data_IF_248938303750
#
_entry.id   IF_248938303750
#
_cell.length_a   1.000
_cell.length_b   1.000
_cell.length_c   1.000
_cell.angle_alpha   90.00
_cell.angle_beta   90.00
_cell.angle_gamma   90.00
#
_symmetry.space_group_name_H-M   'P 1'
#
loop_
_entity.id
_entity.type
_entity.pdbx_description
1 polymer ?
#
# COMPACT_ATOMS: atom_id res chain seq x y z
N UNK A 1 16.61 16.46 -7.71
CA UNK A 1 15.43 15.45 -7.35
C UNK A 1 14.55 16.16 -7.35
N UNK A 2 14.61 17.17 -7.08
CA UNK A 2 13.25 18.22 -6.75
C UNK A 2 12.64 18.18 -9.00
N UNK A 3 13.38 18.64 -9.73
CA UNK A 3 13.16 19.13 -10.65
C UNK A 3 12.55 17.45 -11.48
N UNK A 4 12.93 15.73 -10.98
CA UNK A 4 12.66 14.94 -11.46
C UNK A 4 11.63 14.57 -10.43
N UNK A 5 11.24 15.05 -9.39
CA UNK A 5 9.51 14.76 -8.69
C UNK A 5 8.64 15.47 -9.74
N UNK A 6 9.65 16.70 -10.03
CA UNK A 6 8.00 17.53 -10.85
C UNK A 6 7.96 17.42 -12.07
N UNK A 7 8.62 16.21 -13.04
CA UNK A 7 8.99 16.10 -14.20
C UNK A 7 7.74 14.10 -14.32
N UNK A 8 8.34 13.71 -13.11
CA UNK A 8 7.38 12.54 -13.03
C UNK A 8 5.94 12.27 -11.99
N UNK A 9 5.98 13.31 -10.94
CA UNK A 9 5.45 13.39 -10.12
C UNK A 9 4.62 14.56 -10.04
N UNK A 10 4.35 15.37 -10.60
CA UNK A 10 3.92 16.97 -10.60
C UNK A 10 2.50 17.09 -9.54
N UNK A 11 2.41 16.40 -9.55
CA UNK A 11 0.76 17.00 -8.14
C UNK A 11 1.46 16.65 -6.62
N UNK A 12 2.04 15.40 -6.88
CA UNK A 12 3.23 15.16 -5.42
C UNK A 12 3.63 16.12 -5.25
N UNK A 13 4.51 16.78 -6.45
CA UNK A 13 5.64 17.93 -6.25
C UNK A 13 4.87 18.96 -5.48
N UNK A 14 3.85 19.67 -6.02
CA UNK A 14 2.79 20.67 -5.69
C UNK A 14 2.55 20.65 -4.60
N UNK A 15 2.04 19.32 -3.71
CA UNK A 15 1.58 19.05 -2.24
C UNK A 15 2.76 19.61 -1.86
N UNK A 16 4.04 18.87 -1.63
CA UNK A 16 5.03 18.74 -1.05
C UNK A 16 5.98 20.03 -0.53
N UNK A 17 5.74 21.16 -1.93
CA UNK A 17 6.45 21.93 -2.47
C UNK A 17 7.28 22.66 -1.08
N UNK A 18 6.33 23.22 -0.53
CA UNK A 18 6.67 23.61 1.00
C UNK A 18 7.23 23.06 2.34
N UNK A 19 7.35 21.86 2.13
CA UNK A 19 7.75 21.14 3.25
C UNK A 19 8.98 21.06 3.05
N UNK A 20 9.80 21.82 4.05
CA UNK A 20 11.23 21.38 4.48
C UNK A 20 11.54 20.83 4.93
N UNK A 21 11.20 19.71 5.59
CA UNK A 21 11.72 18.33 6.36
C UNK A 21 11.35 17.45 5.40
N UNK A 22 10.73 17.33 4.51
CA UNK A 22 10.77 16.21 3.14
C UNK A 22 12.26 16.67 2.74
N UNK A 23 12.47 17.77 2.13
CA UNK A 23 13.18 17.69 1.34
C UNK A 23 14.66 17.63 1.67
N UNK A 24 15.07 18.25 2.63
CA UNK A 24 15.75 17.87 3.41
C UNK A 24 16.55 16.54 3.60
N UNK A 25 15.11 15.57 3.86
CA UNK A 25 14.88 14.41 3.59
C UNK A 25 15.86 13.61 1.75
N UNK A 26 15.09 14.25 1.31
CA UNK A 26 15.73 14.11 -0.18
C UNK A 26 17.29 14.46 -0.47
N UNK A 27 17.80 15.32 -0.26
CA UNK A 27 19.25 15.84 -0.55
C UNK A 27 20.17 14.73 -0.17
N UNK A 28 19.77 13.38 0.82
CA UNK A 28 20.23 12.26 1.21
C UNK A 28 20.60 11.53 0.28
N UNK A 29 19.96 11.44 -0.99
CA UNK A 29 19.56 10.81 -2.03
C UNK A 29 19.93 11.13 -2.78
N UNK A 30 20.74 12.59 -3.10
CA UNK A 30 21.41 12.58 -3.93
C UNK A 30 22.32 12.02 -5.18
N UNK A 31 23.29 11.90 -3.92
CA UNK A 31 24.74 10.75 -4.42
C UNK A 31 24.30 9.84 -4.52
N UNK A 32 23.25 8.44 -4.09
CA UNK A 32 22.81 7.36 -4.51
C UNK A 32 21.93 7.81 -5.93
N UNK A 33 20.98 8.43 -6.08
CA UNK A 33 20.77 9.13 -7.38
C UNK A 33 21.89 8.87 -8.73
N UNK A 34 22.56 10.14 -8.13
CA UNK A 34 24.15 10.35 -9.42
C UNK A 34 25.13 8.61 -9.55
N UNK A 35 24.91 8.25 -8.53
CA UNK A 35 25.51 6.96 -8.84
C UNK A 35 24.61 5.60 -9.87
N UNK A 36 23.67 5.74 -9.15
CA UNK A 36 22.76 5.00 -10.27
C UNK A 36 22.75 5.15 -11.89
N UNK A 37 22.75 6.37 -11.96
CA UNK A 37 22.75 6.67 -13.11
C UNK A 37 23.44 7.49 -14.24
N UNK A 38 25.37 7.37 -13.21
CA UNK A 38 26.14 7.43 -14.07
C UNK A 38 27.04 6.52 -15.02
N UNK A 39 26.20 5.00 -14.35
CA UNK A 39 26.97 4.01 -14.98
C UNK A 39 25.54 3.27 -15.70
N UNK A 40 24.18 3.57 -15.40
CA UNK A 40 23.15 2.61 -15.55
C UNK A 40 22.91 2.66 -16.89
N UNK A 41 21.53 1.67 -17.30
CA UNK A 41 20.92 1.64 -17.93
C UNK A 41 19.42 1.22 -18.04
N UNK A 42 18.39 1.33 -18.75
CA UNK A 42 17.00 1.29 -18.53
C UNK A 42 16.39 -0.12 -18.08
N UNK A 43 17.60 -1.29 -18.82
CA UNK A 43 17.46 -2.51 -18.58
C UNK A 43 18.06 -3.35 -17.27
N UNK A 44 18.74 -2.27 -16.10
CA UNK A 44 19.40 -2.78 -14.99
C UNK A 44 18.22 -3.36 -14.41
N UNK A 45 18.88 -4.57 -14.00
CA UNK A 45 18.14 -5.01 -12.68
C UNK A 45 18.74 -4.33 -11.33
N UNK A 46 17.89 -2.96 -11.10
CA UNK A 46 18.54 -2.39 -10.19
C UNK A 46 17.02 -2.91 -8.47
N UNK A 47 17.66 -3.41 -7.52
CA UNK A 47 16.78 -3.43 -6.43
C UNK A 47 16.64 -2.02 -5.64
N UNK A 48 14.86 -2.44 -5.80
CA UNK A 48 14.14 -0.78 -5.43
C UNK A 48 14.31 -0.75 -3.91
N UNK A 49 14.75 0.40 -3.41
CA UNK A 49 14.41 0.45 -1.86
C UNK A 49 13.81 1.81 -1.62
N UNK A 50 13.58 2.43 -2.43
CA UNK A 50 12.75 3.98 -2.41
C UNK A 50 11.77 4.36 -3.97
N UNK A 51 11.08 5.65 -3.49
CA UNK A 51 10.90 6.21 -4.89
C UNK A 51 11.54 7.06 -6.02
N UNK A 52 13.16 6.97 -4.83
CA UNK A 52 14.01 7.68 -6.20
C UNK A 52 14.71 6.45 -6.67
N UNK A 53 15.06 5.18 -6.38
CA UNK A 53 15.24 4.08 -7.01
C UNK A 53 14.45 3.95 -8.47
N UNK A 54 13.06 4.09 -8.40
CA UNK A 54 12.03 4.36 -9.48
C UNK A 54 12.96 5.98 -10.44
N UNK A 55 12.83 6.84 -9.51
CA UNK A 55 13.39 8.20 -10.27
C UNK A 55 14.36 7.36 -11.11
N UNK A 56 15.44 7.13 -10.63
CA UNK A 56 16.92 6.93 -11.43
C UNK A 56 16.71 6.10 -12.71
N UNK A 57 15.69 5.09 -12.35
CA UNK A 57 15.19 4.15 -13.43
C UNK A 57 14.58 5.21 -14.52
N UNK A 58 13.54 5.83 -13.95
CA UNK A 58 12.57 6.75 -15.09
C UNK A 58 14.27 7.45 -16.09
N UNK A 59 14.51 8.20 -15.32
CA UNK A 59 15.78 9.10 -15.91
C UNK A 59 16.64 8.02 -17.07
N UNK A 60 16.97 6.85 -16.54
CA UNK A 60 17.49 6.14 -17.62
C UNK A 60 16.15 5.55 -18.66
N UNK A 61 15.56 6.30 -18.85
CA UNK A 61 14.64 5.51 -20.08
C UNK A 61 13.75 4.13 -19.21
N UNK A 62 13.65 3.78 -18.40
CA UNK A 62 12.69 2.24 -17.75
C UNK A 62 11.38 2.89 -18.15
N UNK A 63 10.20 2.57 -18.77
CA UNK A 63 9.23 2.66 -19.10
C UNK A 63 8.65 2.06 -18.06
N UNK A 64 8.47 0.99 -17.32
CA UNK A 64 8.11 0.61 -16.16
C UNK A 64 7.36 1.49 -14.84
N UNK A 65 8.81 2.22 -15.34
CA UNK A 65 9.25 2.84 -13.78
C UNK A 65 8.44 4.05 -14.35
N UNK A 66 8.55 4.68 -15.03
CA UNK A 66 8.05 5.85 -15.71
C UNK A 66 6.41 5.73 -15.32
N UNK A 67 5.96 5.23 -15.71
CA UNK A 67 4.29 4.65 -15.65
C UNK A 67 4.17 4.20 -13.79
N UNK A 68 4.95 3.50 -13.42
CA UNK A 68 4.59 3.38 -11.94
C UNK A 68 4.49 4.78 -11.16
N UNK A 69 5.80 5.82 -11.75
CA UNK A 69 5.57 6.86 -11.20
C UNK A 69 4.27 7.68 -11.18
N UNK A 70 3.95 7.95 -12.62
CA UNK A 70 2.45 8.01 -13.02
C UNK A 70 1.39 7.75 -12.32
N UNK A 71 1.46 6.60 -12.21
CA UNK A 71 0.65 5.60 -11.48
C UNK A 71 0.12 6.31 -10.26
N UNK A 72 1.45 6.40 -9.10
CA UNK A 72 1.49 6.84 -7.94
C UNK A 72 0.47 8.25 -7.82
N UNK A 73 1.67 9.60 -8.65
CA UNK A 73 0.73 10.76 -9.02
C UNK A 73 -0.72 10.74 -9.57
N UNK A 74 -1.06 10.11 -9.92
CA UNK A 74 -2.32 9.91 -10.11
C UNK A 74 -3.64 9.32 -9.19
N UNK A 75 -2.78 8.42 -8.41
CA UNK A 75 -3.59 7.81 -7.11
C UNK A 75 -3.33 8.93 -6.05
N UNK A 76 -2.64 9.45 -6.38
CA UNK A 76 -2.71 11.13 -5.12
C UNK A 76 -3.64 11.82 -5.14
N UNK A 77 -3.50 12.28 -6.85
CA UNK A 77 -4.58 12.93 -7.67
C UNK A 77 -6.13 12.50 -6.78
N UNK A 78 -6.53 11.53 -7.23
CA UNK A 78 -7.62 11.13 -7.29
C UNK A 78 -7.88 10.66 -5.66
N UNK A 79 -7.25 10.49 -4.76
CA UNK A 79 -7.33 10.02 -3.17
C UNK A 79 -8.07 11.53 -3.07
N UNK A 80 -7.33 12.62 -3.34
CA UNK A 80 -7.54 13.93 -2.99
C UNK A 80 -8.54 14.52 -3.30
N UNK A 81 -9.19 14.37 -4.61
CA UNK A 81 -10.35 14.63 -5.06
C UNK A 81 -11.30 13.78 -4.75
N UNK A 82 -11.36 12.72 -3.94
CA UNK A 82 -12.68 12.17 -3.05
C UNK A 82 -12.57 12.23 -2.03
N UNK A 83 -12.03 12.20 -1.27
CA UNK A 83 -11.82 13.30 -0.08
C UNK A 83 -12.42 14.51 -0.02
N UNK A 84 -13.15 14.95 1.55
CA UNK A 84 -13.28 16.07 1.56
C UNK A 84 -12.03 17.09 2.30
N UNK A 85 -12.42 18.27 1.97
CA UNK A 85 -11.10 19.42 2.55
C UNK A 85 -9.98 18.82 3.57
N UNK A 86 -10.81 18.62 4.44
CA UNK A 86 -10.39 18.73 5.61
C UNK A 86 -9.37 17.51 5.67
N UNK A 87 -9.94 16.33 4.52
CA UNK A 87 -8.59 15.17 4.92
C UNK A 87 -8.05 14.71 3.84
N UNK A 88 -7.82 16.15 2.68
CA UNK A 88 -6.81 16.44 1.88
C UNK A 88 -5.13 16.92 2.52
N UNK A 89 -5.41 16.44 3.67
CA UNK A 89 -3.71 16.89 4.53
C UNK A 89 -3.90 15.36 5.10
N UNK A 90 -4.42 14.04 4.83
CA UNK A 90 -4.11 13.12 5.31
C UNK A 90 -3.20 12.12 3.95
N UNK A 91 -3.47 12.25 2.62
CA UNK A 91 -3.54 11.77 1.49
C UNK A 91 -1.78 12.89 1.33
N UNK A 92 -1.64 14.13 1.59
CA UNK A 92 -0.57 14.63 1.78
C UNK A 92 0.47 14.41 2.89
N UNK A 93 0.52 13.79 3.61
CA UNK A 93 1.38 13.21 4.70
C UNK A 93 1.40 11.68 4.79
N UNK A 94 0.79 11.17 3.43
CA UNK A 94 1.30 9.33 3.29
C UNK A 94 2.24 9.55 2.08
N UNK A 95 1.87 10.58 1.43
CA UNK A 95 3.09 10.96 0.04
C UNK A 95 4.00 11.28 0.62
N UNK A 96 4.09 12.46 2.00
CA UNK A 96 5.18 12.70 2.30
C UNK A 96 6.05 11.26 3.26
N UNK A 97 5.55 10.37 3.79
CA UNK A 97 5.83 9.40 4.02
C UNK A 97 6.71 8.60 2.98
N UNK A 98 5.87 8.41 1.76
CA UNK A 98 6.52 8.19 0.60
C UNK A 98 7.73 8.30 0.24
N UNK A 99 8.04 9.51 0.09
CA UNK A 99 8.96 10.43 -0.12
C UNK A 99 10.01 10.25 0.97
N UNK A 100 9.45 10.38 1.78
CA UNK A 100 10.65 10.28 3.35
C UNK A 100 11.48 9.01 3.40
N UNK A 101 10.17 7.77 2.92
CA UNK A 101 10.58 6.19 3.56
C UNK A 101 11.72 5.59 2.43
N UNK A 102 13.07 5.26 3.41
CA UNK A 102 14.10 4.79 2.36
C UNK A 102 14.58 4.10 3.59
N UNK A 103 14.59 2.72 3.00
CA UNK A 103 15.52 1.52 3.71
C UNK A 103 16.64 1.70 3.70
N UNK A 104 17.38 2.05 4.78
CA UNK A 104 19.10 2.51 4.97
C UNK A 104 19.98 1.47 4.98
N UNK A 105 19.24 0.02 5.35
CA UNK A 105 19.81 -1.03 5.11
C UNK A 105 19.28 -1.64 3.50
N UNK A 106 20.92 -1.45 2.96
CA UNK A 106 20.44 -1.98 1.45
C UNK A 106 20.28 -3.46 1.19
N UNK A 107 20.80 -4.31 2.06
CA UNK A 107 20.94 -6.05 2.32
C UNK A 107 19.16 -6.34 2.60
N UNK A 108 18.61 -5.64 3.33
CA UNK A 108 17.18 -5.86 3.40
C UNK A 108 16.47 -5.54 2.32
N UNK A 109 16.71 -6.54 1.20
CA UNK A 109 15.76 -6.62 -0.27
C UNK A 109 14.25 -6.86 0.59
N UNK A 110 13.96 -6.89 1.80
CA UNK A 110 12.69 -7.67 2.22
C UNK A 110 11.81 -7.33 3.02
N UNK A 111 11.40 -6.16 2.98
CA UNK A 111 10.38 -5.21 3.44
C UNK A 111 10.62 -3.54 3.17
N UNK A 112 10.41 -3.26 1.78
CA UNK A 112 10.58 -1.70 1.72
C UNK A 112 9.67 -0.78 2.51
N UNK A 113 10.17 -0.32 3.42
CA UNK A 113 8.99 0.45 4.56
C UNK A 113 8.17 1.34 3.09
N UNK A 114 8.69 2.04 2.16
CA UNK A 114 7.92 2.79 1.27
C UNK A 114 6.71 2.27 0.49
N UNK A 115 6.72 1.01 0.46
CA UNK A 115 5.40 0.07 0.13
C UNK A 115 3.98 0.06 1.14
N UNK A 116 4.71 0.16 2.21
CA UNK A 116 3.75 0.02 2.93
C UNK A 116 2.40 1.43 3.21
N UNK A 117 3.42 2.97 2.74
CA UNK A 117 2.40 4.24 2.63
C UNK A 117 2.15 3.83 1.22
N UNK A 118 2.85 3.14 0.28
CA UNK A 118 1.87 3.27 -1.11
C UNK A 118 0.60 2.28 -1.24
N UNK A 119 0.84 0.60 -0.46
CA UNK A 119 -0.26 0.10 0.00
C UNK A 119 -1.27 1.21 0.47
N UNK A 120 -1.53 2.11 1.74
CA UNK A 120 -2.02 3.07 2.25
C UNK A 120 -2.58 3.84 1.61
N UNK A 121 -1.64 4.71 0.56
CA UNK A 121 -2.09 5.43 -0.22
C UNK A 121 -3.70 4.74 -1.71
N UNK A 122 -2.94 3.78 -2.42
CA UNK A 122 -3.88 2.97 -2.88
C UNK A 122 -5.12 2.25 -2.25
N UNK A 123 -4.74 1.95 -1.36
CA UNK A 123 -5.89 1.12 -0.48
C UNK A 123 -6.71 2.22 0.24
N UNK A 124 -6.73 3.62 0.62
CA UNK A 124 -7.00 4.70 0.62
C UNK A 124 -8.28 4.76 -0.63
N UNK A 125 -8.05 5.08 -1.99
CA UNK A 125 -8.17 5.46 -3.19
C UNK A 125 -9.32 4.49 -3.37
N UNK A 126 -8.92 3.42 -3.22
CA UNK A 126 -10.07 1.72 -3.22
C UNK A 126 -11.36 2.17 -2.47
N UNK A 127 -11.06 2.43 -1.25
CA UNK A 127 -12.39 2.11 0.11
C UNK A 127 -13.03 3.67 -0.18
N UNK A 128 -12.45 4.68 -0.63
CA UNK A 128 -13.17 5.80 -0.83
C UNK A 128 -13.48 6.35 -1.98
N UNK A 129 -13.35 5.14 -2.98
CA UNK A 129 -14.03 5.60 -4.55
C UNK A 129 -15.04 6.06 -4.45
N UNK A 130 -15.66 6.83 -5.33
CA UNK A 130 -16.68 7.58 -5.36
C UNK A 130 -17.71 6.58 -6.38
N UNK A 131 -17.56 6.07 -6.78
CA UNK A 131 -18.44 4.58 -7.51
C UNK A 131 -19.33 3.87 -6.24
N UNK A 132 -18.17 2.95 -5.17
CA UNK A 132 -18.64 2.32 -4.21
C UNK A 132 -19.43 3.37 -2.79
N UNK A 133 -18.96 4.69 -2.76
CA UNK A 133 -19.39 5.90 -1.67
C UNK A 133 -19.98 4.78 -0.44
N UNK A 134 -19.34 3.88 0.39
CA UNK A 134 -19.72 3.06 0.95
C UNK A 134 -19.04 3.31 2.76
N UNK A 135 -17.88 4.18 2.36
CA UNK A 135 -17.20 4.72 3.31
C UNK A 135 -16.32 6.11 3.37
N UNK A 136 -16.81 6.69 4.19
CA UNK A 136 -16.37 8.00 4.64
C UNK A 136 -15.10 7.97 5.58
N UNK A 137 -13.49 8.76 4.95
CA UNK A 137 -12.89 9.00 6.34
C UNK A 137 -12.95 9.69 7.17
N UNK A 138 -13.37 9.27 9.03
CA UNK A 138 -13.10 10.19 9.69
C UNK A 138 -11.66 10.49 10.34
N UNK A 139 -10.79 9.92 10.37
CA UNK A 139 -9.15 9.90 10.80
C UNK A 139 -8.57 8.87 10.30
N UNK A 140 -6.87 9.88 10.06
CA UNK A 140 -5.87 8.65 9.67
C UNK A 140 -5.14 8.50 11.11
N UNK A 141 -4.51 7.40 11.10
CA UNK A 141 -3.70 7.39 12.35
C UNK A 141 -4.02 7.24 13.67
N UNK A 142 -5.13 6.51 13.75
CA UNK A 142 -6.62 6.69 14.86
C UNK A 142 -5.91 6.12 16.28
N UNK A 143 -5.45 6.61 17.17
CA UNK A 143 -5.02 6.23 18.44
C UNK A 143 -5.63 5.16 19.33
N UNK A 144 -5.17 4.14 19.43
CA UNK A 144 -6.03 3.18 20.01
C UNK A 144 -5.44 2.83 21.83
N UNK A 145 -6.10 2.85 22.51
CA UNK A 145 -5.95 2.86 24.09
C UNK A 145 -4.16 2.07 24.55
N UNK A 146 -3.93 1.32 23.80
CA UNK A 146 -2.73 0.95 23.90
C UNK A 146 -1.62 1.74 23.11
N UNK A 147 -2.01 2.85 22.75
CA UNK A 147 -0.89 3.92 22.10
C UNK A 147 -0.18 3.48 21.05
N UNK A 148 -0.70 2.05 20.35
CA UNK A 148 -0.79 1.69 19.09
C UNK A 148 -1.76 2.90 18.34
N UNK A 149 -1.39 2.92 16.57
CA UNK A 149 -2.40 3.91 15.91
C UNK A 149 -2.98 2.44 14.78
N UNK A 150 -4.13 2.63 14.64
CA UNK A 150 -5.05 1.88 13.36
C UNK A 150 -4.51 3.29 11.87
N UNK A 151 -4.58 2.24 11.00
CA UNK A 151 -3.64 3.50 10.16
C UNK A 151 -5.24 4.78 9.25
N UNK A 152 -6.26 3.71 9.47
CA UNK A 152 -7.65 4.46 9.12
C UNK A 152 -9.31 4.33 9.98
N UNK A 153 -9.67 5.23 10.14
CA UNK A 153 -10.74 4.78 11.20
C UNK A 153 -12.04 5.50 10.09
N UNK A 154 -12.74 4.67 9.51
CA UNK A 154 -14.24 5.27 8.65
C UNK A 154 -15.51 5.00 9.30
N UNK A 155 -16.57 5.89 8.77
CA UNK A 155 -17.65 5.40 8.90
C UNK A 155 -18.33 5.18 7.63
N UNK A 156 -19.14 3.60 7.26
CA UNK A 156 -19.46 2.90 7.14
C UNK A 156 -21.35 3.56 7.25
N UNK A 157 -21.19 4.30 5.73
CA UNK A 157 -22.44 4.83 5.21
C UNK A 157 -23.57 4.13 4.85
N UNK A 158 -23.57 2.77 5.00
CA UNK A 158 -24.64 1.75 4.69
C UNK A 158 -25.56 1.59 6.05
N UNK A 159 -24.07 1.25 6.99
CA UNK A 159 -24.54 0.67 8.43
C UNK A 159 -24.64 1.52 9.20
N UNK A 160 -24.40 3.11 9.09
CA UNK A 160 -23.75 4.23 10.11
C UNK A 160 -22.95 3.67 11.35
N UNK A 161 -22.28 3.06 11.00
CA UNK A 161 -21.38 2.15 11.72
C UNK A 161 -19.67 3.00 11.36
N UNK A 162 -18.99 2.30 12.67
CA UNK A 162 -17.41 3.27 12.33
C UNK A 162 -16.77 1.32 12.50
N UNK A 163 -15.63 1.82 11.76
CA UNK A 163 -14.98 0.76 11.30
C UNK A 163 -13.25 1.21 11.28
N UNK A 164 -12.52 0.09 11.99
CA UNK A 164 -10.60 0.58 12.04
C UNK A 164 -10.58 -0.54 11.35
N UNK A 165 -9.23 0.23 9.89
CA UNK A 165 -8.84 -0.42 9.68
C UNK A 165 -7.31 -0.13 9.03
N UNK A 166 -6.75 -1.28 9.22
CA UNK A 166 -5.23 -1.38 9.22
C UNK A 166 -4.13 -2.33 7.92
N UNK A 167 -3.67 -2.02 7.15
CA UNK A 167 -3.02 -2.43 6.05
C UNK A 167 -1.74 -3.12 6.56
N UNK A 168 -2.09 -4.61 6.06
CA UNK A 168 -1.06 -5.45 6.29
C UNK A 168 -0.16 -5.44 4.73
N UNK A 169 1.11 -5.00 4.24
CA UNK A 169 2.01 -4.87 3.26
C UNK A 169 2.39 -6.89 3.13
N UNK A 170 1.81 -7.74 2.42
CA UNK A 170 2.76 -8.81 2.30
C UNK A 170 3.51 -8.84 1.03
N UNK A 171 4.71 -8.81 1.34
CA UNK A 171 5.84 -9.06 0.54
C UNK A 171 7.09 -10.26 0.69
N UNK A 172 7.51 -10.27 0.03
CA UNK A 172 9.23 -11.31 -0.24
C UNK A 172 8.62 -13.07 0.97
N UNK A 173 7.07 -13.84 0.25
CA UNK A 173 6.49 -14.60 0.36
C UNK A 173 6.97 -15.64 -0.85
N UNK A 174 7.75 -15.87 -1.35
CA UNK A 174 7.61 -17.03 -2.61
C UNK A 174 7.21 -18.22 -2.54
N UNK A 175 6.03 -18.53 -2.62
CA UNK A 175 5.18 -19.85 -2.75
C UNK A 175 6.16 -20.93 -2.90
N UNK A 176 7.11 -21.27 -3.75
CA UNK A 176 8.27 -22.29 -4.01
C UNK A 176 9.06 -22.15 -2.45
N UNK A 177 9.55 -21.27 -1.71
CA UNK A 177 10.34 -21.47 -0.91
C UNK A 177 9.53 -22.28 0.02
N UNK A 178 8.01 -22.22 0.54
CA UNK A 178 6.89 -22.14 1.70
C UNK A 178 6.56 -23.70 1.74
N UNK A 179 7.13 -24.57 0.98
CA UNK A 179 6.64 -25.79 0.45
C UNK A 179 5.57 -26.63 0.16
N UNK A 180 4.64 -26.03 1.08
CA UNK A 180 2.84 -26.26 0.63
C UNK A 180 1.77 -25.30 1.02
N UNK A 181 0.88 -25.57 0.44
CA UNK A 181 -0.03 -24.77 0.41
C UNK A 181 -1.02 -23.87 1.86
N UNK A 182 -0.75 -24.97 3.00
CA UNK A 182 -0.65 -25.16 4.45
C UNK A 182 -0.09 -24.14 5.26
N UNK A 183 1.39 -24.33 4.32
CA UNK A 183 2.38 -23.75 5.11
C UNK A 183 2.28 -21.86 4.89
N UNK A 184 2.10 -21.60 3.58
CA UNK A 184 1.42 -20.48 3.34
C UNK A 184 0.67 -20.00 4.23
N UNK A 185 -0.74 -20.70 4.32
CA UNK A 185 -1.93 -20.56 5.05
C UNK A 185 -1.83 -19.99 6.33
N UNK A 186 -0.89 -20.90 7.10
CA UNK A 186 0.16 -20.32 8.43
C UNK A 186 0.48 -19.72 8.69
N UNK A 187 1.41 -19.14 7.44
CA UNK A 187 2.65 -17.82 7.38
C UNK A 187 2.05 -16.69 7.25
N UNK A 188 0.67 -16.44 6.62
CA UNK A 188 0.21 -15.58 6.54
C UNK A 188 -0.97 -15.13 7.32
N UNK A 189 -1.70 -16.24 7.72
CA UNK A 189 -2.33 -16.16 9.13
C UNK A 189 -1.86 -15.62 10.31
N UNK A 190 -0.36 -15.83 10.42
CA UNK A 190 0.52 -15.91 11.58
C UNK A 190 0.76 -14.47 11.69
N UNK A 191 1.12 -14.08 10.54
CA UNK A 191 1.25 -12.15 10.52
C UNK A 191 -0.48 -11.54 10.75
N UNK A 192 -1.06 -12.01 9.95
CA UNK A 192 -2.44 -11.04 10.20
C UNK A 192 -2.69 -11.08 12.27
N UNK A 193 -3.13 -12.24 12.42
CA UNK A 193 -2.99 -12.99 14.12
C UNK A 193 -2.22 -11.46 14.81
N UNK A 194 -0.82 -11.67 14.26
CA UNK A 194 0.07 -10.96 15.40
C UNK A 194 -0.59 -9.41 15.46
N UNK A 195 -0.73 -8.77 14.06
CA UNK A 195 -1.45 -7.21 13.91
C UNK A 195 -2.57 -7.21 14.35
N UNK A 196 -3.32 -7.91 14.71
CA UNK A 196 -4.74 -7.93 14.93
C UNK A 196 -3.83 -8.07 16.85
N UNK A 197 -3.68 -9.21 17.12
CA UNK A 197 -3.45 -9.33 18.85
C UNK A 197 -2.73 -8.31 19.31
N UNK A 198 -2.21 -7.32 18.41
CA UNK A 198 -0.93 -6.22 18.78
C UNK A 198 -1.84 -5.07 19.01
N UNK A 199 -2.64 -5.30 18.40
CA UNK A 199 -3.51 -3.63 18.44
C UNK A 199 -5.05 -4.14 19.20
N UNK A 200 -5.71 -5.51 19.19
CA UNK A 200 -7.20 -5.55 19.88
C UNK A 200 -6.59 -6.50 21.24
N UNK A 201 -6.95 -5.99 22.75
CA UNK A 201 -7.08 -6.26 23.62
C UNK A 201 -7.67 -7.64 24.10
N UNK A 202 -8.78 -8.17 23.08
CA UNK A 202 -9.74 -8.79 23.67
C UNK A 202 -10.09 -9.64 21.98
N UNK A 203 -9.13 -10.55 21.64
CA UNK A 203 -9.88 -11.29 19.99
C UNK A 203 -10.61 -12.40 20.67
N UNK A 204 -12.32 -12.42 20.86
CA UNK A 204 -13.04 -13.26 20.58
C UNK A 204 -12.82 -13.67 18.84
N UNK A 205 -12.89 -15.10 18.89
CA UNK A 205 -13.08 -15.83 17.44
C UNK A 205 -13.71 -15.52 16.72
N UNK A 206 -14.88 -14.91 17.01
CA UNK A 206 -16.06 -14.15 16.49
C UNK A 206 -16.22 -12.90 15.94
N UNK A 207 -15.04 -12.06 16.83
CA UNK A 207 -15.53 -10.61 16.01
C UNK A 207 -14.23 -9.99 16.84
N UNK A 208 -13.48 -9.21 16.08
CA UNK A 208 -12.01 -8.32 15.76
C UNK A 208 -12.71 -7.15 16.21
N UNK A 209 -13.09 -6.68 17.94
CA UNK A 209 -12.95 -5.52 18.10
C UNK A 209 -12.34 -4.95 18.98
N UNK A 210 -11.99 -3.55 19.10
CA UNK A 210 -11.32 -2.38 20.52
C UNK A 210 -12.37 -1.97 21.01
N UNK A 211 -11.95 -2.33 22.23
CA UNK A 211 -12.91 -1.39 22.95
C UNK A 211 -12.14 -0.21 23.57
N UNK A 212 -12.84 0.97 22.93
CA UNK A 212 -11.98 2.51 22.73
C UNK A 212 -12.20 2.79 24.93
N UNK A 213 -11.29 3.83 24.68
CA UNK A 213 -11.50 4.48 26.15
C UNK A 213 -13.62 5.07 26.05
N UNK A 214 -14.02 4.86 27.19
CA UNK A 214 -15.25 5.01 27.76
C UNK A 214 -16.24 3.50 27.47
N UNK A 215 -15.52 2.54 26.96
CA UNK A 215 -16.54 1.11 26.85
C UNK A 215 -16.75 0.73 25.30
N UNK A 216 -16.85 1.77 24.46
CA UNK A 216 -17.22 1.60 23.22
C UNK A 216 -16.46 0.48 22.18
N UNK A 217 -17.38 -0.20 21.57
CA UNK A 217 -16.50 -1.29 21.07
C UNK A 217 -16.51 -1.06 19.46
N UNK A 218 -15.51 -1.35 18.69
CA UNK A 218 -15.43 -0.49 17.25
C UNK A 218 -14.87 -1.95 16.48
N UNK A 219 -15.48 -2.13 15.10
CA UNK A 219 -14.78 -3.16 14.44
C UNK A 219 -13.65 -2.83 13.97
N UNK A 220 -12.68 -3.91 14.28
CA UNK A 220 -11.26 -3.21 13.48
C UNK A 220 -10.88 -4.60 12.70
N UNK A 221 -10.71 -4.01 11.26
CA UNK A 221 -10.23 -4.88 10.03
C UNK A 221 -8.73 -4.66 9.92
N UNK A 222 -8.79 -5.98 9.03
CA UNK A 222 -7.23 -5.75 7.62
C UNK A 222 -7.64 -5.89 6.67
N UNK A 223 -6.82 -4.89 6.27
CA UNK A 223 -6.63 -4.77 4.75
C UNK A 223 -5.30 -5.68 4.54
N UNK A 224 -5.21 -6.51 4.02
CA UNK A 224 -3.87 -7.48 3.42
C UNK A 224 -3.84 -6.61 1.84
N UNK A 225 -2.39 -6.24 1.85
CA UNK A 225 -1.90 -5.87 0.53
C UNK A 225 -0.83 -7.21 -0.10
N UNK A 226 -0.60 -7.63 -1.29
CA UNK A 226 0.05 -8.56 -1.84
C UNK A 226 0.92 -7.56 -2.82
N UNK A 227 2.10 -7.76 -2.54
CA UNK A 227 3.16 -7.04 -3.71
C UNK A 227 4.24 -8.42 -4.14
N UNK A 228 3.17 -8.99 -5.26
CA UNK A 228 4.13 -9.98 -5.78
C UNK A 228 3.44 -10.32 -7.45
N UNK A 229 4.70 -10.89 -7.95
CA UNK A 229 4.68 -11.66 -9.33
C UNK A 229 3.14 -11.98 -9.75
N UNK A 230 2.39 -11.66 -10.57
CA UNK A 230 1.06 -12.27 -11.53
C UNK A 230 1.49 -13.66 -11.08
N UNK A 231 2.13 -14.63 -11.44
CA UNK A 231 2.27 -15.96 -11.35
C UNK A 231 2.30 -16.51 -9.79
N UNK A 232 2.50 -15.47 -8.64
CA UNK A 232 2.68 -15.92 -7.46
C UNK A 232 1.22 -16.14 -6.59
N UNK A 233 0.05 -14.88 -8.11
CA UNK A 233 -1.26 -14.89 -6.90
C UNK A 233 -2.13 -15.76 -6.65
N UNK A 234 -2.13 -16.71 -7.49
CA UNK A 234 -3.34 -18.42 -7.69
C UNK A 234 -3.07 -18.67 -6.28
N UNK A 235 -2.21 -18.98 -5.64
CA UNK A 235 -1.55 -19.69 -4.28
C UNK A 235 -2.35 -19.04 -3.12
N UNK A 236 -1.83 -17.36 -3.59
CA UNK A 236 -2.33 -16.61 -2.72
C UNK A 236 -4.02 -16.50 -2.33
N UNK A 237 -4.64 -16.54 -3.54
CA UNK A 237 -6.39 -16.26 -3.63
C UNK A 237 -6.94 -17.20 -3.37
N UNK A 238 -6.41 -18.65 -3.61
CA UNK A 238 -7.22 -19.79 -2.93
C UNK A 238 -6.86 -19.78 -1.66
N UNK A 239 -5.90 -19.43 -0.67
CA UNK A 239 -5.82 -18.96 0.80
C UNK A 239 -6.43 -18.54 1.17
N UNK A 240 -6.71 -16.85 0.47
CA UNK A 240 -7.41 -15.74 0.80
C UNK A 240 -8.43 -15.75 1.00
N UNK A 241 -9.47 -16.91 -0.52
CA UNK A 241 -10.60 -16.90 -0.35
C UNK A 241 -11.17 -17.82 0.87
N UNK A 242 -10.17 -18.67 1.56
CA UNK A 242 -10.53 -19.32 2.82
C UNK A 242 -10.52 -18.19 3.81
N UNK A 243 -9.72 -17.70 4.06
CA UNK A 243 -9.98 -16.60 5.24
C UNK A 243 -10.81 -15.60 5.04
N UNK A 244 -11.14 -14.81 4.06
CA UNK A 244 -12.71 -14.25 4.01
C UNK A 244 -13.62 -15.05 4.15
N UNK A 245 -14.02 -16.40 4.15
CA UNK A 245 -14.70 -17.02 4.62
C UNK A 245 -15.02 -16.93 6.14
N UNK A 246 -14.04 -17.46 6.78
CA UNK A 246 -13.62 -18.20 8.22
C UNK A 246 -13.44 -16.63 9.22
N UNK A 247 -12.92 -15.24 8.64
CA UNK A 247 -12.66 -14.27 9.93
C UNK A 247 -13.78 -13.03 8.92
N UNK A 248 -14.22 -12.37 10.15
CA UNK A 248 -15.56 -11.41 9.58
C UNK A 248 -14.84 -10.35 9.85
N UNK A 249 -13.53 -10.05 9.86
CA UNK A 249 -13.30 -8.57 10.21
C UNK A 249 -11.65 -8.60 9.07
N UNK A 250 -11.40 -9.56 8.04
CA UNK A 250 -10.25 -9.19 6.90
C UNK A 250 -11.13 -9.27 5.62
N UNK A 251 -10.86 -7.72 5.54
CA UNK A 251 -10.63 -7.48 4.04
C UNK A 251 -10.62 -8.24 2.85
N UNK A 252 -11.12 -8.04 2.21
CA UNK A 252 -10.76 -8.91 0.50
C UNK A 252 -9.41 -8.40 0.34
N UNK A 253 -8.40 -9.58 -0.11
CA UNK A 253 -7.37 -9.04 0.15
C UNK A 253 -6.95 -8.39 -1.74
N UNK A 254 -5.71 -7.27 -1.76
CA UNK A 254 -5.94 -6.78 -2.64
C UNK A 254 -3.96 -6.75 -3.37
N UNK A 255 -3.98 -6.97 -4.68
CA UNK A 255 -2.95 -6.62 -5.23
C UNK A 255 -2.59 -5.51 -6.10
N UNK A 256 -1.70 -4.94 -6.00
CA UNK A 256 -0.87 -4.22 -7.39
C UNK A 256 -0.34 -4.77 -8.11
N UNK A 257 -1.17 -4.86 -9.80
CA UNK A 257 -1.02 -5.75 -10.87
C UNK A 257 -0.32 -5.04 -11.82
N UNK A 258 0.66 -5.23 -12.25
CA UNK A 258 1.07 -4.08 -13.90
C UNK A 258 0.56 -5.19 -14.84
N UNK A 259 0.19 -4.47 -15.92
CA UNK A 259 -0.05 -5.06 -17.15
C UNK A 259 0.32 -4.37 -17.83
N UNK A 260 0.49 -4.78 -19.33
CA UNK A 260 0.98 -3.99 -20.61
C UNK A 260 -0.08 -3.80 -21.58
N UNK A 261 -0.20 -3.10 -21.58
CA UNK A 261 -1.17 -2.83 -22.76
C UNK A 261 -0.96 -2.63 -24.13
N UNK A 262 -1.83 -2.26 -25.18
CA UNK A 262 -2.05 -2.37 -26.61
C UNK A 262 -0.42 -1.95 -27.41
N UNK A 263 0.04 -0.08 -26.59
CA UNK A 263 0.95 0.19 -26.63
C UNK A 263 2.09 -0.05 -26.29
N UNK A 264 2.20 -1.00 -25.26
CA UNK A 264 3.50 -1.08 -24.85
C UNK A 264 3.60 -0.23 -23.44
N UNK A 265 2.74 0.38 -23.13
CA UNK A 265 2.69 0.98 -21.97
C UNK A 265 2.13 0.19 -20.99
N UNK A 266 2.67 0.49 -19.36
CA UNK A 266 2.71 -0.61 -17.90
C UNK A 266 1.45 0.54 -17.71
N UNK A 267 0.22 -0.34 -17.27
CA UNK A 267 -1.04 0.01 -16.23
C UNK A 267 -0.94 -0.66 -14.79
N UNK A 268 -1.12 -0.09 -14.09
CA UNK A 268 -1.41 -0.67 -12.69
C UNK A 268 -2.31 -0.93 -12.13
N UNK A 269 -2.87 -1.56 -11.74
CA UNK A 269 -4.26 -1.83 -11.23
C UNK A 269 -4.20 -1.83 -10.03
N UNK A 270 -4.94 -1.35 -9.12
CA UNK A 270 -5.51 -2.26 -7.78
C UNK A 270 -6.24 -3.21 -7.67
N UNK A 271 -6.22 -4.16 -7.46
CA UNK A 271 -7.38 -5.41 -7.68
C UNK A 271 -7.52 -5.94 -6.48
N UNK A 272 -8.79 -6.37 -5.69
CA UNK A 272 -8.79 -7.75 -4.97
C UNK A 272 -8.68 -8.82 -5.80
N UNK A 273 -7.24 -9.37 -5.47
CA UNK A 273 -7.28 -11.32 -5.64
C UNK A 273 -8.49 -11.68 -6.44
N UNK A 274 -9.45 -11.83 -5.76
CA UNK A 274 -11.19 -12.29 -6.86
C UNK A 274 -11.24 -11.86 -7.93
N UNK A 275 -11.31 -10.71 -7.74
CA UNK A 275 -11.25 -10.00 -9.60
C UNK A 275 -9.79 -10.20 -10.02
N UNK A 276 -8.82 -10.28 -10.30
CA UNK A 276 -7.66 -10.74 -10.80
C UNK A 276 -8.17 -11.57 -11.38
N UNK A 277 -8.35 -12.94 -10.82
CA UNK A 277 -8.96 -14.23 -11.51
C UNK A 277 -9.55 -14.26 -12.48
N UNK A 278 -10.65 -13.31 -12.41
CA UNK A 278 -12.28 -13.32 -12.97
C UNK A 278 -11.47 -12.45 -14.89
N UNK A 279 -10.76 -11.82 -14.32
CA UNK A 279 -10.07 -10.31 -15.62
C UNK A 279 -9.36 -11.67 -16.60
N UNK A 280 -7.90 -12.64 -15.75
CA UNK A 280 -6.79 -12.87 -16.58
C UNK A 280 -7.06 -13.99 -16.93
N UNK A 281 -8.37 -15.03 -16.70
CA UNK A 281 -8.48 -16.35 -17.43
C UNK A 281 -7.49 -17.46 -17.05
N UNK A 282 -7.10 -17.17 -15.59
CA UNK A 282 -5.37 -18.17 -15.09
C UNK A 282 -6.69 -19.18 -14.67
N UNK A 283 -6.83 -20.17 -15.81
CA UNK A 283 -6.49 -22.14 -15.61
C UNK A 283 -5.43 -22.48 -14.84
#
# INVERSE_FOLDING_TARGET
MKELLLKYCPFIYKLLEKDRKVWKRVEKFQSRFENLTSNGNPNQNIPIHCIYDWMALAELGNKQAIDFLKFIDTTAIKATEQLSEKFSNAVKEIVSEIIKAFDTDLSISNNPAYLNYIGELVGLQAITNPGNKKFELLEREYKLPNNLSADFYFLDLETSKTILVDFVSIHNIKPERVGSPDNLKFLLLNRINKKLESKTINLTKKENKVVLEGGQEINFAILPILWNELADLKLYSEVFRELDKNYLDILPCCSLVPSVNENGDYEFEFKTLSSIYEFYSIN
#
